data_IF_543751005436
#
_entry.id   IF_543751005436
#
_cell.length_a   1.000
_cell.length_b   1.000
_cell.length_c   1.000
_cell.angle_alpha   90.00
_cell.angle_beta   90.00
_cell.angle_gamma   90.00
#
_symmetry.space_group_name_H-M   'P 1'
#
loop_
_entity.id
_entity.type
_entity.pdbx_description
1 polymer ?
#
# COMPACT_ATOMS: atom_id res chain seq x y z
N UNK A 1 18.87 35.86 -66.60
CA UNK A 1 17.80 36.06 -67.55
C UNK A 1 16.53 37.04 -67.34
N UNK A 2 16.79 38.65 -66.82
CA UNK A 2 15.77 39.57 -65.85
C UNK A 2 14.33 39.27 -66.40
N UNK A 3 13.68 38.68 -66.05
CA UNK A 3 11.73 38.56 -66.46
C UNK A 3 11.21 39.76 -65.14
N UNK A 4 11.03 40.56 -65.36
CA UNK A 4 10.49 41.31 -64.08
C UNK A 4 8.74 41.21 -64.74
N UNK A 5 8.19 41.12 -64.03
CA UNK A 5 6.64 41.49 -64.07
C UNK A 5 6.35 42.83 -62.83
N UNK A 6 6.29 43.95 -62.94
CA UNK A 6 5.51 45.05 -62.71
C UNK A 6 3.77 44.48 -62.71
N UNK A 7 3.61 44.49 -61.20
CA UNK A 7 2.00 44.92 -61.27
C UNK A 7 1.43 46.13 -60.73
N UNK A 8 0.45 46.98 -61.30
CA UNK A 8 0.41 48.24 -61.27
C UNK A 8 -0.21 47.94 -59.78
N UNK A 9 -0.20 48.42 -58.45
CA UNK A 9 -0.53 48.93 -56.97
C UNK A 9 0.14 48.40 -55.92
N UNK A 10 0.46 49.12 -55.53
CA UNK A 10 1.66 48.86 -54.16
C UNK A 10 0.86 48.47 -53.01
N UNK A 11 1.44 47.08 -53.18
CA UNK A 11 0.85 47.05 -51.76
C UNK A 11 1.16 45.15 -51.60
N UNK A 12 1.79 45.21 -50.77
CA UNK A 12 2.46 43.54 -50.45
C UNK A 12 1.97 43.32 -49.00
N UNK A 13 1.27 42.14 -49.63
CA UNK A 13 0.53 41.51 -48.25
C UNK A 13 1.35 40.64 -47.73
N UNK A 14 1.26 40.62 -46.48
CA UNK A 14 2.12 39.16 -46.53
C UNK A 14 1.36 37.51 -46.37
N UNK A 15 1.25 36.67 -46.80
CA UNK A 15 1.02 35.43 -47.22
C UNK A 15 1.35 34.78 -45.88
N UNK A 16 0.25 34.50 -45.02
CA UNK A 16 -0.27 33.95 -43.51
C UNK A 16 0.15 32.75 -44.22
N UNK A 17 0.52 31.86 -43.51
CA UNK A 17 0.92 30.13 -43.63
C UNK A 17 -0.49 30.31 -42.51
N UNK A 18 -1.21 28.89 -42.11
CA UNK A 18 -2.07 28.78 -41.57
C UNK A 18 -0.93 28.04 -40.61
N UNK A 19 -0.73 28.48 -39.47
CA UNK A 19 -0.16 27.49 -38.06
C UNK A 19 -0.47 26.45 -38.07
N UNK A 20 0.73 25.89 -38.74
CA UNK A 20 0.17 24.21 -38.11
C UNK A 20 -0.16 24.17 -36.90
N UNK A 21 -1.23 23.39 -36.83
CA UNK A 21 -1.78 22.88 -35.33
C UNK A 21 -0.68 22.17 -34.91
N UNK A 22 -0.84 22.62 -33.42
CA UNK A 22 0.25 21.68 -32.68
C UNK A 22 0.46 20.41 -32.65
N UNK A 23 1.52 19.60 -33.38
CA UNK A 23 1.53 18.49 -33.20
C UNK A 23 1.00 17.92 -32.13
N UNK A 24 -0.58 17.52 -32.07
CA UNK A 24 -0.89 16.17 -31.41
C UNK A 24 -0.07 14.81 -31.05
N UNK A 25 0.95 14.79 -30.15
CA UNK A 25 1.65 13.70 -29.85
C UNK A 25 0.86 13.07 -30.03
N UNK A 26 1.27 11.43 -30.87
CA UNK A 26 0.13 10.91 -30.91
C UNK A 26 0.40 9.87 -29.82
N UNK A 27 1.78 9.66 -29.11
CA UNK A 27 1.89 9.32 -27.81
C UNK A 27 1.21 9.62 -26.38
N UNK A 28 0.60 10.66 -26.28
CA UNK A 28 -0.45 10.94 -25.57
C UNK A 28 -1.82 10.76 -26.28
N UNK A 29 -2.26 11.16 -26.64
CA UNK A 29 -3.49 10.43 -27.00
C UNK A 29 -3.38 8.57 -27.44
N UNK A 30 -2.21 7.93 -27.19
CA UNK A 30 -2.46 6.73 -26.61
C UNK A 30 -2.54 6.19 -25.10
N UNK A 31 -1.97 6.67 -24.89
CA UNK A 31 -1.67 6.79 -23.18
C UNK A 31 -2.97 6.81 -22.45
N UNK A 32 -3.63 7.57 -23.12
CA UNK A 32 -5.21 8.58 -22.22
C UNK A 32 -6.48 7.60 -22.87
N UNK A 33 -5.95 6.50 -23.81
CA UNK A 33 -6.70 5.77 -24.20
C UNK A 33 -6.57 3.92 -23.70
N UNK A 34 -5.48 3.43 -23.24
CA UNK A 34 -4.92 2.68 -22.96
C UNK A 34 -5.39 2.12 -22.20
N UNK A 35 -6.02 0.58 -21.99
CA UNK A 35 -6.41 -0.08 -20.88
C UNK A 35 -6.16 -0.13 -19.60
N UNK A 36 -6.78 0.21 -18.64
CA UNK A 36 -5.78 0.07 -16.90
C UNK A 36 -6.23 -1.72 -16.95
N UNK A 37 -4.79 -1.85 -16.59
CA UNK A 37 -4.89 -3.06 -16.16
C UNK A 37 -3.85 -2.62 -14.61
N UNK A 38 -5.06 -3.64 -13.60
CA UNK A 38 -5.01 -3.20 -11.68
C UNK A 38 -4.63 -4.50 -11.56
N UNK A 39 -4.11 -4.74 -10.32
CA UNK A 39 -4.20 -5.96 -9.54
C UNK A 39 -5.44 -6.51 -8.81
N UNK A 40 -6.14 -5.09 -8.70
CA UNK A 40 -7.44 -5.31 -7.76
C UNK A 40 -8.47 -6.36 -8.44
N UNK A 41 -9.34 -7.01 -7.55
CA UNK A 41 -10.34 -8.23 -7.80
C UNK A 41 -11.38 -7.24 -8.32
N UNK A 42 -12.01 -7.44 -9.58
CA UNK A 42 -14.06 -6.74 -10.19
C UNK A 42 -14.59 -7.58 -9.18
N UNK A 43 -14.38 -8.72 -8.11
CA UNK A 43 -15.54 -9.37 -7.62
C UNK A 43 -14.86 -9.71 -6.51
N UNK A 44 -15.69 -9.69 -5.35
CA UNK A 44 -15.36 -10.62 -3.92
C UNK A 44 -16.06 -12.18 -3.93
N UNK A 45 -16.79 -12.44 -4.66
CA UNK A 45 -17.64 -13.50 -4.59
C UNK A 45 -18.57 -13.25 -3.70
N UNK A 46 -19.76 -14.27 -3.06
CA UNK A 46 -19.76 -14.69 -2.19
C UNK A 46 -18.99 -15.40 -0.45
N UNK A 47 -18.10 -14.58 -0.61
CA UNK A 47 -16.64 -14.94 0.53
C UNK A 47 -16.78 -14.68 1.95
N UNK A 48 -17.47 -13.59 2.00
CA UNK A 48 -17.80 -13.01 3.81
C UNK A 48 -19.37 -13.24 4.08
N UNK A 49 -19.13 -13.30 5.29
CA UNK A 49 -20.39 -13.76 6.09
C UNK A 49 -21.25 -12.47 5.79
N UNK A 50 -22.54 -12.80 6.06
CA UNK A 50 -23.83 -11.87 6.26
C UNK A 50 -23.58 -10.83 6.97
N UNK A 51 -23.52 -9.53 6.96
CA UNK A 51 -23.01 -8.00 7.42
C UNK A 51 -21.79 -7.44 7.57
N UNK A 52 -21.19 -8.59 7.13
CA UNK A 52 -19.69 -7.94 7.13
C UNK A 52 -19.62 -6.82 6.09
N UNK A 53 -20.00 -7.17 5.02
CA UNK A 53 -19.68 -5.85 4.06
C UNK A 53 -20.52 -4.36 5.35
N UNK A 54 -21.48 -4.16 5.76
CA UNK A 54 -21.79 -3.20 6.81
C UNK A 54 -20.96 -2.46 7.62
N UNK A 55 -20.14 -3.87 7.95
CA UNK A 55 -19.12 -3.15 9.09
C UNK A 55 -17.61 -2.69 8.34
N UNK A 56 -17.30 -3.21 7.37
CA UNK A 56 -15.89 -3.04 6.46
C UNK A 56 -16.09 -2.95 5.09
N UNK A 57 -15.42 -1.48 4.75
CA UNK A 57 -14.77 -1.85 3.14
C UNK A 57 -14.43 -3.03 2.88
N UNK A 58 -13.60 -3.14 1.78
CA UNK A 58 -13.18 -4.45 1.23
C UNK A 58 -12.75 -4.27 -0.03
N UNK A 59 -11.61 -4.62 -0.45
CA UNK A 59 -10.35 -4.83 -1.35
C UNK A 59 -9.70 -5.94 -1.60
N UNK A 60 -9.94 -6.34 -2.47
CA UNK A 60 -9.32 -7.58 -2.52
C UNK A 60 -8.38 -7.29 -3.65
N UNK A 61 -6.86 -7.75 -3.51
CA UNK A 61 -5.94 -7.60 -4.80
C UNK A 61 -5.11 -9.23 -4.81
N UNK A 62 -5.01 -9.58 -6.19
CA UNK A 62 -4.23 -10.60 -6.83
C UNK A 62 -5.01 -11.96 -6.04
N UNK A 63 -6.02 -12.18 -6.45
CA UNK A 63 -7.23 -12.90 -5.42
C UNK A 63 -7.04 -13.28 -4.15
N UNK A 64 -6.74 -12.37 -3.03
CA UNK A 64 -6.40 -12.22 -1.89
C UNK A 64 -7.48 -13.14 -0.66
N UNK A 65 -8.92 -12.62 -1.17
CA UNK A 65 -10.04 -12.83 -1.02
C UNK A 65 -10.38 -14.55 -1.19
N UNK A 66 -10.23 -14.98 -1.86
CA UNK A 66 -10.33 -16.27 -2.71
C UNK A 66 -9.21 -17.19 -2.40
N UNK A 67 -7.90 -16.67 -1.90
CA UNK A 67 -6.43 -17.31 -1.60
C UNK A 67 -7.12 -18.00 -0.11
N UNK A 68 -7.22 -16.67 0.40
CA UNK A 68 -7.91 -16.86 2.01
C UNK A 68 -8.65 -17.67 2.06
N UNK A 69 -10.12 -17.17 1.62
CA UNK A 69 -10.90 -18.58 1.67
C UNK A 69 -10.93 -20.06 1.40
N UNK A 70 -10.06 -20.55 0.61
CA UNK A 70 -10.11 -21.47 -0.02
C UNK A 70 -8.69 -22.17 0.48
N UNK A 71 -7.16 -21.40 0.55
CA UNK A 71 -6.41 -21.98 0.99
C UNK A 71 -5.84 -21.67 2.40
N UNK A 72 -6.35 -20.85 3.38
CA UNK A 72 -6.41 -20.73 4.41
C UNK A 72 -7.93 -20.56 5.10
N UNK A 73 -8.43 -21.59 4.99
CA UNK A 73 -10.07 -21.62 5.26
C UNK A 73 -10.05 -21.54 6.71
N UNK A 74 -9.41 -21.99 7.77
CA UNK A 74 -9.62 -22.28 8.99
C UNK A 74 -9.23 -20.52 9.83
N UNK A 75 -7.84 -20.06 9.19
CA UNK A 75 -7.65 -18.44 9.69
C UNK A 75 -8.45 -17.65 9.04
N UNK A 76 -9.15 -17.67 7.27
CA UNK A 76 -10.15 -16.99 7.48
C UNK A 76 -11.87 -16.60 7.62
N UNK A 77 -12.37 -18.00 8.60
CA UNK A 77 -13.38 -17.75 8.93
C UNK A 77 -12.90 -17.56 10.45
N UNK A 78 -11.94 -17.64 11.03
CA UNK A 78 -10.71 -16.56 12.20
C UNK A 78 -11.00 -15.66 12.09
N UNK A 79 -10.34 -14.62 11.29
CA UNK A 79 -10.40 -13.49 11.18
C UNK A 79 -11.77 -12.61 10.67
N UNK A 80 -12.31 -13.60 9.90
CA UNK A 80 -14.10 -12.66 9.50
C UNK A 80 -15.05 -13.01 10.30
N UNK A 81 -14.77 -13.95 11.57
CA UNK A 81 -15.55 -14.53 13.20
C UNK A 81 -15.22 -13.20 13.78
N UNK A 82 -13.57 -12.89 14.20
CA UNK A 82 -13.34 -11.64 15.06
C UNK A 82 -13.66 -10.53 14.80
N UNK A 83 -13.68 -10.06 13.21
CA UNK A 83 -13.61 -8.86 13.15
C UNK A 83 -15.44 -8.40 12.87
N UNK A 84 -16.01 -9.72 12.83
CA UNK A 84 -17.67 -9.41 13.09
C UNK A 84 -18.22 -8.88 14.59
N UNK A 85 -17.09 -9.72 15.84
CA UNK A 85 -17.37 -9.30 16.80
C UNK A 85 -16.73 -7.95 17.23
N UNK A 86 -15.90 -7.87 16.51
CA UNK A 86 -14.78 -6.28 17.36
C UNK A 86 -15.99 -5.10 17.18
N UNK A 87 -15.83 -4.33 17.48
CA UNK A 87 -16.40 -2.87 18.48
C UNK A 87 -15.06 -2.23 18.37
N UNK A 88 -15.68 -1.00 18.13
CA UNK A 88 -14.47 0.39 18.67
C UNK A 88 -15.63 1.35 19.39
N UNK A 89 -15.29 1.33 20.62
CA UNK A 89 -16.17 2.72 21.55
C UNK A 89 -15.57 4.20 21.31
N UNK A 90 -16.18 4.83 21.14
CA UNK A 90 -16.05 6.00 20.92
C UNK A 90 -14.98 6.88 21.74
N UNK A 91 -15.36 6.55 23.11
CA UNK A 91 -13.70 6.67 24.34
C UNK A 91 -12.49 6.61 23.60
N UNK A 92 -12.18 5.21 22.92
CA UNK A 92 -10.80 4.69 22.54
C UNK A 92 -10.42 5.79 21.08
N UNK A 93 -11.55 6.66 20.81
CA UNK A 93 -11.02 7.02 19.40
C UNK A 93 -10.64 8.52 20.20
N UNK A 94 -11.59 8.87 21.32
CA UNK A 94 -11.41 10.04 22.50
C UNK A 94 -9.82 10.04 22.75
N UNK A 95 -9.66 8.91 22.98
CA UNK A 95 -8.61 8.68 24.58
C UNK A 95 -7.16 9.01 23.60
N UNK A 96 -6.37 9.87 24.72
CA UNK A 96 -5.05 10.71 24.05
C UNK A 96 -4.55 9.99 23.77
N UNK A 97 -3.20 9.84 22.93
CA UNK A 97 -2.23 9.06 22.28
C UNK A 97 -1.36 8.38 23.45
N UNK A 98 -0.64 7.80 23.00
CA UNK A 98 0.18 6.67 23.73
C UNK A 98 1.31 5.81 23.00
N UNK A 99 2.22 5.05 23.65
CA UNK A 99 2.90 4.37 22.68
C UNK A 99 1.83 3.31 21.64
N UNK A 100 0.88 3.20 22.31
CA UNK A 100 -0.08 2.04 21.51
C UNK A 100 -1.91 2.26 21.69
N UNK A 101 -2.29 2.52 20.58
CA UNK A 101 -4.07 2.96 20.90
C UNK A 101 -4.27 1.79 21.49
N UNK A 102 -5.48 2.14 22.29
CA UNK A 102 -6.74 0.70 22.98
C UNK A 102 -7.29 0.06 21.83
N UNK A 103 -7.49 0.55 21.08
CA UNK A 103 -8.15 0.30 19.67
C UNK A 103 -6.98 -1.46 19.06
N UNK A 104 -5.74 -0.94 19.07
CA UNK A 104 -4.80 -1.82 18.19
C UNK A 104 -4.66 -3.35 20.08
N UNK A 105 -4.22 -2.50 21.05
CA UNK A 105 -4.44 -3.63 22.20
C UNK A 105 -5.77 -4.10 22.00
N UNK A 106 -6.53 -4.04 21.61
CA UNK A 106 -8.09 -4.19 22.05
C UNK A 106 -8.02 -5.69 20.51
N UNK A 107 -7.21 -5.45 19.28
CA UNK A 107 -7.00 -6.46 18.71
C UNK A 107 -5.84 -7.97 19.12
N UNK A 108 -5.33 -7.25 20.03
CA UNK A 108 -4.17 -8.03 20.63
C UNK A 108 -4.59 -9.16 21.27
N UNK A 109 -5.85 -8.42 22.09
CA UNK A 109 -6.10 -9.30 22.78
C UNK A 109 -7.36 -10.27 22.58
N UNK A 110 -7.63 -10.08 21.31
CA UNK A 110 -8.66 -11.15 20.43
C UNK A 110 -8.12 -11.77 19.71
N UNK A 111 -6.79 -11.96 19.06
CA UNK A 111 -5.87 -12.31 18.21
C UNK A 111 -5.08 -13.02 19.04
N UNK A 112 -4.20 -12.81 19.86
CA UNK A 112 -3.37 -13.86 20.35
C UNK A 112 -3.38 -14.68 21.12
N UNK A 113 -4.80 -14.95 22.05
CA UNK A 113 -5.17 -16.36 22.10
C UNK A 113 -5.50 -17.16 21.87
N UNK A 114 -5.76 -16.96 20.18
CA UNK A 114 -5.55 -17.76 19.04
C UNK A 114 -4.34 -18.25 18.13
N UNK A 115 -3.40 -17.64 18.68
CA UNK A 115 -2.12 -18.00 18.37
C UNK A 115 -1.84 -17.25 17.09
N UNK A 116 -2.52 -16.00 16.69
CA UNK A 116 -1.81 -15.25 15.67
C UNK A 116 -0.89 -14.11 16.59
N UNK A 117 0.46 -13.94 16.24
CA UNK A 117 1.36 -13.99 16.97
C UNK A 117 2.18 -12.85 16.03
N UNK A 118 2.73 -12.06 16.40
CA UNK A 118 4.03 -10.99 16.31
C UNK A 118 4.63 -12.01 15.64
N UNK A 119 5.36 -11.76 14.16
CA UNK A 119 6.21 -12.40 14.02
C UNK A 119 7.15 -12.02 12.93
N UNK A 120 8.80 -12.19 13.38
CA UNK A 120 9.45 -11.66 12.55
C UNK A 120 10.37 -12.64 11.61
N UNK A 121 10.97 -12.30 10.59
CA UNK A 121 11.75 -13.21 9.72
C UNK A 121 13.33 -12.71 9.40
N UNK A 122 14.35 -13.60 9.01
CA UNK A 122 15.24 -12.99 9.12
C UNK A 122 16.29 -14.38 8.47
N UNK A 123 16.71 -13.93 7.55
CA UNK A 123 17.94 -14.73 6.33
C UNK A 123 18.77 -14.40 5.95
N UNK A 124 20.38 -14.75 5.21
CA UNK A 124 21.27 -14.38 4.61
C UNK A 124 21.02 -15.21 3.48
N UNK A 125 21.40 -14.24 2.30
CA UNK A 125 21.49 -14.95 1.05
C UNK A 125 22.83 -15.46 0.65
N UNK A 126 23.32 -16.63 0.34
CA UNK A 126 24.02 -17.56 -0.19
C UNK A 126 23.93 -17.33 -1.60
N UNK A 127 25.07 -16.76 -2.45
CA UNK A 127 25.13 -17.22 -4.19
C UNK A 127 26.46 -17.97 -4.29
N UNK A 128 25.79 -18.73 -5.32
CA UNK A 128 27.11 -19.89 -5.39
C UNK A 128 27.33 -19.20 -7.32
N UNK A 129 29.06 -18.42 -7.20
CA UNK A 129 28.90 -18.51 -8.72
C UNK A 129 29.78 -19.43 -9.29
N UNK A 130 29.39 -19.97 -10.34
CA UNK A 130 29.80 -21.59 -10.77
C UNK A 130 30.75 -20.72 -12.26
N UNK A 131 31.81 -21.11 -12.32
CA UNK A 131 32.71 -20.23 -13.61
C UNK A 131 33.39 -21.79 -13.81
N UNK A 132 33.42 -21.43 -15.51
CA UNK A 132 33.30 -22.52 -16.59
C UNK A 132 34.93 -22.11 -17.17
N UNK A 133 35.83 -23.14 -17.06
CA UNK A 133 36.73 -22.53 -17.88
C UNK A 133 37.46 -23.60 -18.79
N UNK A 134 38.15 -23.20 -19.90
CA UNK A 134 38.52 -24.21 -20.68
C UNK A 134 39.77 -23.92 -21.08
N UNK A 135 40.87 -25.00 -20.51
CA UNK A 135 41.79 -24.75 -20.64
C UNK A 135 42.58 -25.94 -21.83
N UNK A 136 43.50 -25.15 -22.73
CA UNK A 136 44.08 -25.71 -23.63
C UNK A 136 44.91 -26.58 -23.34
N UNK A 137 45.34 -27.58 -23.33
CA UNK A 137 46.07 -28.45 -22.62
C UNK A 137 47.60 -29.29 -24.42
N UNK A 138 48.65 -28.97 -24.77
CA UNK A 138 49.15 -29.62 -25.33
C UNK A 138 49.52 -31.05 -24.66
N UNK A 139 49.08 -31.81 -25.22
CA UNK A 139 49.69 -33.21 -24.84
C UNK A 139 51.34 -33.78 -25.28
N UNK A 140 52.13 -33.54 -24.31
CA UNK A 140 53.74 -34.04 -24.22
C UNK A 140 54.24 -34.81 -24.10
N UNK A 141 53.37 -36.03 -24.07
CA UNK A 141 53.64 -37.81 -24.30
C UNK A 141 53.03 -38.42 -24.68
N UNK A 142 52.89 -39.37 -25.28
CA UNK A 142 52.25 -40.96 -25.12
C UNK A 142 52.21 -40.67 -27.17
N UNK A 143 51.05 -41.63 -27.62
CA UNK A 143 50.80 -41.62 -29.08
C UNK A 143 50.16 -40.40 -29.80
N UNK A 144 49.64 -39.41 -28.64
CA UNK A 144 48.91 -38.35 -29.77
C UNK A 144 49.62 -36.61 -29.33
N UNK A 145 51.09 -36.52 -29.15
CA UNK A 145 51.88 -35.82 -28.68
C UNK A 145 51.58 -35.25 -29.39
N UNK A 146 51.37 -33.32 -29.22
CA UNK A 146 51.29 -32.28 -29.99
C UNK A 146 50.11 -32.38 -30.18
N UNK A 147 48.73 -33.02 -30.07
CA UNK A 147 47.16 -32.59 -29.72
C UNK A 147 47.20 -31.71 -28.80
N UNK A 148 46.44 -30.94 -28.92
CA UNK A 148 45.72 -29.95 -28.38
C UNK A 148 44.29 -30.36 -27.67
N UNK A 149 44.01 -30.70 -26.48
CA UNK A 149 43.47 -30.89 -25.73
C UNK A 149 42.71 -29.85 -24.99
N UNK A 150 41.20 -29.56 -25.18
CA UNK A 150 40.48 -28.68 -24.29
C UNK A 150 40.22 -29.21 -23.08
N UNK A 151 40.70 -28.88 -21.76
CA UNK A 151 40.04 -29.37 -20.84
C UNK A 151 39.03 -28.34 -20.15
N UNK A 152 37.61 -28.73 -19.76
CA UNK A 152 36.89 -28.13 -19.10
C UNK A 152 37.13 -28.34 -17.39
N UNK A 153 37.79 -26.84 -16.68
CA UNK A 153 37.12 -27.05 -15.64
C UNK A 153 36.04 -26.13 -15.33
N UNK A 154 35.80 -26.51 -13.87
CA UNK A 154 34.30 -26.09 -13.49
C UNK A 154 35.31 -25.33 -11.81
N UNK A 155 34.75 -24.34 -11.38
CA UNK A 155 35.03 -24.24 -10.21
C UNK A 155 33.96 -23.58 -9.52
N UNK A 156 33.95 -23.07 -8.44
CA UNK A 156 32.49 -22.71 -7.80
C UNK A 156 33.34 -21.37 -6.69
N UNK A 157 32.54 -20.44 -6.56
CA UNK A 157 33.00 -18.84 -5.63
C UNK A 157 31.39 -18.93 -4.85
N UNK A 158 31.65 -19.04 -3.66
CA UNK A 158 30.76 -18.87 -2.62
C UNK A 158 30.60 -17.01 -2.56
N UNK A 159 29.57 -16.81 -2.12
CA UNK A 159 29.59 -15.24 -1.44
C UNK A 159 28.11 -15.44 -0.45
N UNK A 160 28.48 -14.58 0.84
CA UNK A 160 27.44 -14.57 1.75
C UNK A 160 26.89 -12.82 1.75
N UNK A 161 25.71 -12.95 1.57
CA UNK A 161 25.43 -11.26 1.93
C UNK A 161 24.15 -11.78 2.90
N UNK A 162 24.94 -11.14 4.34
CA UNK A 162 24.65 -11.34 5.66
C UNK A 162 22.96 -10.35 6.14
N UNK A 163 22.16 -10.78 6.77
CA UNK A 163 20.85 -10.28 7.10
C UNK A 163 20.24 -9.51 5.73
N UNK A 164 19.80 -10.60 4.53
CA UNK A 164 19.68 -10.27 2.92
C UNK A 164 18.30 -10.40 3.45
N UNK A 165 17.54 -11.27 4.30
CA UNK A 165 16.55 -10.63 4.89
C UNK A 165 16.30 -10.31 6.53
N UNK A 166 16.27 -8.88 6.42
CA UNK A 166 15.82 -8.37 7.72
C UNK A 166 14.83 -7.48 7.95
N UNK A 167 13.46 -7.89 7.05
CA UNK A 167 12.33 -7.36 7.43
C UNK A 167 11.84 -6.84 8.78
N UNK A 168 10.84 -6.03 8.21
CA UNK A 168 10.00 -5.53 9.38
C UNK A 168 8.93 -6.65 10.46
N UNK A 169 9.08 -6.70 10.95
CA UNK A 169 7.77 -7.34 12.17
C UNK A 169 6.44 -7.09 11.18
N UNK A 170 5.47 -7.81 11.22
CA UNK A 170 3.97 -8.55 11.45
C UNK A 170 3.14 -8.80 12.43
N UNK A 171 2.69 -8.03 12.99
CA UNK A 171 1.58 -7.79 14.31
C UNK A 171 1.11 -9.29 14.28
N UNK A 172 0.15 -10.43 13.22
CA UNK A 172 -0.54 -10.80 13.26
C UNK A 172 0.25 -11.92 12.77
N UNK A 173 0.78 -13.42 12.99
CA UNK A 173 1.05 -14.21 11.74
C UNK A 173 0.55 -15.54 12.38
N UNK A 174 -0.35 -16.75 11.67
CA UNK A 174 -1.11 -17.70 11.77
C UNK A 174 -1.17 -18.54 10.98
N UNK A 175 -0.38 -19.34 10.64
CA UNK A 175 -0.07 -20.57 9.65
C UNK A 175 0.30 -19.71 8.47
N UNK A 176 -0.35 -19.89 7.28
CA UNK A 176 0.28 -18.92 6.14
C UNK A 176 -0.62 -17.65 5.62
N UNK A 177 -1.40 -16.98 6.60
CA UNK A 177 -1.91 -15.80 6.99
C UNK A 177 -0.86 -14.49 7.55
N UNK A 178 -0.67 -13.57 6.93
CA UNK A 178 -0.50 -12.22 7.78
C UNK A 178 -1.51 -11.16 7.88
N UNK A 179 -2.06 -10.76 9.17
CA UNK A 179 -2.74 -9.67 9.40
C UNK A 179 -1.79 -8.72 10.14
N UNK A 180 -2.53 -7.86 9.50
CA UNK A 180 -1.71 -6.34 10.33
C UNK A 180 -2.74 -5.39 10.51
N UNK A 181 -2.42 -4.67 11.60
CA UNK A 181 -3.99 -3.40 11.99
C UNK A 181 -3.06 -1.94 11.40
N UNK A 182 -3.22 -1.22 10.93
CA UNK A 182 -3.07 0.26 10.55
C UNK A 182 -3.97 1.20 11.64
N UNK A 183 -4.01 1.61 12.42
CA UNK A 183 -5.10 2.41 12.76
C UNK A 183 -5.26 3.72 12.43
N UNK A 184 -4.10 4.56 13.01
CA UNK A 184 -4.26 5.92 12.56
C UNK A 184 -2.37 6.62 12.62
N UNK A 185 -1.44 5.86 11.91
CA UNK A 185 0.01 6.48 12.21
C UNK A 185 0.04 7.62 11.01
N UNK A 186 1.25 8.33 11.59
CA UNK A 186 1.64 9.52 10.70
C UNK A 186 2.70 9.18 9.74
N UNK A 187 3.39 8.05 10.19
CA UNK A 187 4.78 7.80 9.66
C UNK A 187 4.22 7.15 8.19
N UNK A 188 4.84 6.83 7.21
CA UNK A 188 5.03 5.87 5.90
C UNK A 188 4.81 4.54 6.30
N UNK A 189 3.78 3.99 6.95
CA UNK A 189 3.64 3.10 7.89
C UNK A 189 3.43 1.92 6.67
N UNK A 190 2.35 1.68 5.71
CA UNK A 190 1.71 1.07 4.90
C UNK A 190 2.36 0.54 3.66
N UNK A 191 3.91 1.35 3.44
CA UNK A 191 4.81 1.32 2.57
C UNK A 191 5.96 -0.01 3.75
N UNK A 192 6.39 -0.12 4.55
CA UNK A 192 6.77 -0.52 5.42
C UNK A 192 6.07 -2.51 5.45
N UNK A 193 4.62 -2.13 5.99
CA UNK A 193 3.83 -2.89 6.14
C UNK A 193 3.68 -3.79 4.99
N UNK A 194 3.82 -3.61 3.75
CA UNK A 194 3.44 -3.93 2.21
C UNK A 194 4.87 -4.74 2.15
N UNK A 195 5.88 -3.98 2.49
CA UNK A 195 7.28 -4.72 2.11
C UNK A 195 7.21 -5.84 3.32
N UNK A 196 6.91 -5.65 4.50
CA UNK A 196 6.97 -7.04 5.25
C UNK A 196 5.90 -8.29 4.66
N UNK A 197 5.08 -7.48 4.74
CA UNK A 197 3.71 -8.58 3.68
C UNK A 197 4.46 -9.26 2.52
N UNK A 198 5.08 -8.61 1.67
CA UNK A 198 5.71 -9.12 0.30
C UNK A 198 7.11 -10.00 0.53
N UNK A 199 8.14 -9.27 1.47
CA UNK A 199 8.91 -10.37 2.06
C UNK A 199 8.98 -11.78 2.66
N UNK A 200 7.73 -11.76 3.70
CA UNK A 200 7.13 -12.93 4.05
C UNK A 200 6.37 -13.55 2.62
N UNK A 201 6.27 -13.29 2.07
CA UNK A 201 5.46 -14.02 0.82
C UNK A 201 6.47 -14.45 -0.43
N UNK A 202 7.34 -13.69 -0.62
CA UNK A 202 8.41 -14.26 -1.26
C UNK A 202 9.48 -15.36 -0.76
N UNK A 203 8.95 -15.44 0.74
CA UNK A 203 10.10 -16.34 1.61
C UNK A 203 9.34 -17.53 1.09
N UNK A 204 8.21 -17.71 1.29
CA UNK A 204 7.10 -18.32 1.07
C UNK A 204 6.39 -19.08 2.27
N UNK A 205 6.38 -17.87 3.30
CA UNK A 205 6.05 -18.67 4.60
C UNK A 205 4.17 -17.84 4.81
N UNK A 206 3.79 -17.04 4.03
CA UNK A 206 2.57 -16.62 4.36
C UNK A 206 1.84 -16.94 2.56
N UNK A 207 0.84 -17.33 2.70
CA UNK A 207 -0.14 -17.14 1.46
C UNK A 207 -0.47 -15.94 0.97
N UNK A 208 -1.11 -15.07 1.65
CA UNK A 208 -1.88 -14.09 2.06
C UNK A 208 -1.76 -12.94 2.70
N UNK A 209 -2.03 -11.69 2.66
CA UNK A 209 -1.76 -10.47 3.98
C UNK A 209 -3.38 -10.18 3.94
N UNK A 210 -3.93 -9.55 4.99
CA UNK A 210 -4.56 -9.04 5.18
C UNK A 210 -4.27 -7.41 6.26
N UNK A 211 -4.97 -5.98 5.57
CA UNK A 211 -4.43 -5.49 5.81
C UNK A 211 -5.71 -4.36 6.31
N UNK A 212 -5.60 -4.08 7.85
CA UNK A 212 -7.01 -3.55 8.38
C UNK A 212 -6.57 -2.14 8.51
N UNK A 213 -7.30 -1.29 8.16
CA UNK A 213 -7.09 0.11 8.67
C UNK A 213 -8.67 1.00 8.63
N UNK A 214 -8.73 2.42 8.81
CA UNK A 214 -9.84 3.39 8.72
C UNK A 214 -10.30 3.37 7.11
N UNK A 215 -11.64 3.43 7.10
CA UNK A 215 -12.58 3.52 5.47
C UNK A 215 -12.57 5.24 5.78
N UNK A 216 -12.72 5.92 4.89
CA UNK A 216 -12.83 7.07 4.46
C UNK A 216 -14.69 7.40 4.92
N UNK A 217 -15.16 6.67 5.15
CA UNK A 217 -16.90 6.60 5.67
C UNK A 217 -16.97 7.23 6.99
N UNK A 218 -15.55 6.64 8.06
CA UNK A 218 -15.26 7.51 9.48
C UNK A 218 -15.07 8.86 9.52
N UNK A 219 -14.72 9.29 8.67
CA UNK A 219 -14.59 11.28 8.70
C UNK A 219 -15.82 12.27 8.85
N UNK A 220 -16.90 11.82 8.69
CA UNK A 220 -17.96 12.15 8.99
C UNK A 220 -18.40 12.07 10.62
N UNK A 221 -17.60 11.15 11.04
CA UNK A 221 -17.92 10.34 12.66
C UNK A 221 -16.80 11.46 13.10
N UNK A 222 -15.98 11.60 13.10
CA UNK A 222 -14.20 12.37 13.40
C UNK A 222 -14.75 13.24 13.56
N UNK A 223 -15.62 14.22 12.28
CA UNK A 223 -15.94 16.04 12.42
C UNK A 223 -16.78 15.93 13.57
N UNK A 224 -17.96 14.74 13.92
CA UNK A 224 -18.95 15.03 14.88
C UNK A 224 -18.02 14.59 16.55
N UNK A 225 -17.69 13.63 16.61
CA UNK A 225 -16.62 13.62 17.85
C UNK A 225 -15.79 15.01 18.08
N UNK A 226 -14.98 15.43 16.98
CA UNK A 226 -14.23 16.68 17.53
C UNK A 226 -15.13 17.94 17.65
N UNK A 227 -16.39 17.93 17.66
CA UNK A 227 -16.95 19.37 17.97
C UNK A 227 -17.95 18.74 19.70
N UNK A 228 -17.85 17.88 20.21
CA UNK A 228 -18.10 17.39 21.78
C UNK A 228 -16.59 16.95 22.55
N UNK A 229 -15.33 17.21 22.23
CA UNK A 229 -14.57 17.35 23.16
C UNK A 229 -13.61 18.62 22.87
N UNK A 230 -13.28 18.86 24.45
CA UNK A 230 -12.19 19.97 24.79
C UNK A 230 -10.83 19.78 24.42
N UNK A 231 -10.34 18.76 22.79
CA UNK A 231 -9.18 18.36 22.48
C UNK A 231 -8.56 19.29 21.56
N UNK A 232 -7.87 19.76 22.01
CA UNK A 232 -6.86 20.42 21.07
C UNK A 232 -6.36 19.60 19.87
N UNK A 233 -6.52 20.37 18.73
CA UNK A 233 -6.35 19.63 17.23
C UNK A 233 -7.13 18.24 17.37
N UNK A 234 -7.77 17.84 17.64
CA UNK A 234 -8.65 16.64 17.11
C UNK A 234 -8.73 16.12 16.09
N UNK A 235 -8.50 16.97 15.29
CA UNK A 235 -8.86 17.07 13.36
C UNK A 235 -7.25 17.00 12.49
N UNK A 236 -6.51 17.69 13.61
CA UNK A 236 -4.96 16.56 13.50
C UNK A 236 -4.69 15.32 13.55
N UNK A 237 -5.55 14.38 14.52
CA UNK A 237 -5.74 12.74 14.53
C UNK A 237 -5.92 12.65 14.05
N UNK A 238 -6.98 12.37 12.82
CA UNK A 238 -7.56 11.74 12.29
C UNK A 238 -7.44 12.88 10.77
N UNK A 239 -6.84 13.45 10.43
CA UNK A 239 -7.04 14.02 9.21
C UNK A 239 -5.94 13.62 8.57
N UNK A 240 -6.22 13.92 6.86
CA UNK A 240 -5.38 13.40 6.09
C UNK A 240 -3.99 13.07 5.59
N UNK A 241 -3.06 13.58 6.45
CA UNK A 241 -1.57 13.43 7.09
C UNK A 241 -1.71 11.97 7.61
N UNK A 242 -2.79 11.43 8.41
CA UNK A 242 -2.82 10.01 8.92
C UNK A 242 -3.18 9.07 7.92
N UNK A 243 -2.91 7.49 8.37
CA UNK A 243 -3.19 6.49 7.81
C UNK A 243 -5.06 6.00 7.12
N UNK A 244 -5.09 6.21 6.13
CA UNK A 244 -6.59 5.40 5.70
C UNK A 244 -6.97 5.04 4.43
N UNK A 245 -7.55 4.13 4.46
CA UNK A 245 -7.89 3.25 3.28
C UNK A 245 -7.54 3.89 1.80
N UNK A 246 -7.72 5.07 0.99
CA UNK A 246 -7.23 6.16 -0.23
C UNK A 246 -5.38 6.32 -0.19
N UNK A 247 -4.98 6.11 1.09
CA UNK A 247 -3.36 6.04 1.06
C UNK A 247 -2.77 4.70 0.69
N UNK A 248 -3.76 3.29 1.22
CA UNK A 248 -3.50 1.90 1.25
C UNK A 248 -3.55 1.98 -0.52
N UNK A 249 -5.12 1.87 -0.66
CA UNK A 249 -5.12 1.56 -2.35
C UNK A 249 -4.17 2.45 -3.25
N UNK A 250 -3.77 3.96 -3.22
CA UNK A 250 -2.52 4.51 -4.09
C UNK A 250 -1.35 3.44 -4.17
N UNK A 251 -1.07 2.71 -3.09
CA UNK A 251 -0.03 2.10 -2.94
C UNK A 251 0.05 0.62 -3.23
N UNK A 252 -1.62 -0.16 -3.14
CA UNK A 252 -1.67 -1.20 -3.87
C UNK A 252 -1.74 -1.00 -5.42
N UNK A 253 -2.05 -0.33 -5.91
CA UNK A 253 -2.65 -0.39 -6.74
C UNK A 253 -1.22 0.26 -7.67
N UNK A 254 -0.13 0.94 -7.34
CA UNK A 254 0.66 0.94 -7.33
C UNK A 254 1.89 -0.03 -7.41
N UNK A 255 1.16 -1.07 -6.99
CA UNK A 255 1.58 -2.35 -6.86
C UNK A 255 2.90 -2.85 -5.79
N UNK A 256 2.96 -2.06 -4.46
CA UNK A 256 4.03 -1.71 -3.82
C UNK A 256 4.03 -3.29 -2.83
N UNK A 257 2.53 -3.61 -2.54
CA UNK A 257 2.74 -5.27 -2.20
C UNK A 257 3.38 -6.39 -3.07
N UNK A 258 4.36 -5.75 -3.92
CA UNK A 258 4.86 -7.00 -5.38
C UNK A 258 3.78 -7.97 -5.24
N UNK A 259 4.22 -9.27 -5.56
CA UNK A 259 3.32 -10.18 -5.94
C UNK A 259 2.19 -10.87 -4.58
N UNK A 260 2.31 -10.40 -3.09
CA UNK A 260 1.87 -10.95 -2.19
C UNK A 260 0.26 -10.43 -2.22
N UNK A 261 -0.53 -11.30 -2.28
CA UNK A 261 -2.11 -11.38 -2.47
C UNK A 261 -2.27 -10.77 -1.14
N UNK A 262 -3.06 -9.28 -1.23
CA UNK A 262 -3.68 -8.21 0.01
C UNK A 262 -4.80 -8.23 0.58
N UNK A 263 -5.61 -8.78 1.05
CA UNK A 263 -6.87 -8.18 1.41
C UNK A 263 -7.21 -6.62 2.66
N UNK A 264 -7.38 -6.20 1.52
CA UNK A 264 -7.78 -4.42 2.49
C UNK A 264 -8.98 -4.58 3.06
N UNK A 265 -8.65 -4.11 4.22
CA UNK A 265 -10.16 -4.29 5.23
C UNK A 265 -10.24 -2.85 5.61
N UNK A 266 -11.43 -1.87 5.48
CA UNK A 266 -11.83 -0.48 5.90
C UNK A 266 -12.83 -0.13 6.88
N UNK A 267 -12.52 0.04 8.28
CA UNK A 267 -13.22 -0.09 9.27
C UNK A 267 -14.13 1.00 8.67
N UNK A 268 -15.50 0.33 8.76
CA UNK A 268 -16.99 1.14 8.48
C UNK A 268 -17.29 1.98 10.08
N UNK A 269 -18.23 3.02 10.09
CA UNK A 269 -18.78 3.71 11.29
C UNK A 269 -19.41 2.75 11.98
N UNK A 270 -20.18 2.02 11.72
CA UNK A 270 -20.99 0.56 11.76
C UNK A 270 -20.08 -0.03 12.60
N UNK A 271 -18.75 0.29 12.80
CA UNK A 271 -17.79 -0.43 14.08
C UNK A 271 -17.92 -0.16 15.71
N UNK A 272 -18.42 1.79 15.27
CA UNK A 272 -18.44 2.19 16.59
C UNK A 272 -19.71 1.83 17.13
N UNK A 273 -19.86 1.07 18.29
CA UNK A 273 -20.82 0.71 18.90
C UNK A 273 -21.80 1.66 19.57
N UNK A 274 -20.77 2.69 20.45
CA UNK A 274 -21.76 3.44 21.60
C UNK A 274 -22.24 4.78 20.78
N UNK A 275 -21.62 5.17 19.53
CA UNK A 275 -21.56 6.45 19.02
C UNK A 275 -22.64 7.39 19.69
N UNK A 276 -24.47 6.99 19.16
CA UNK A 276 -25.34 7.89 19.26
C UNK A 276 -25.47 7.96 20.81
N UNK A 277 -25.86 6.98 21.67
CA UNK A 277 -25.68 7.08 23.18
C UNK A 277 -24.40 7.96 23.78
N UNK A 278 -23.05 7.88 23.21
CA UNK A 278 -22.18 8.99 23.35
C UNK A 278 -22.27 10.14 23.15
N UNK A 279 -23.04 10.56 21.94
CA UNK A 279 -23.40 12.14 21.20
C UNK A 279 -24.23 12.41 22.05
N UNK A 280 -25.34 11.82 22.86
CA UNK A 280 -26.48 12.39 23.52
C UNK A 280 -25.98 12.57 24.82
N UNK A 281 -24.83 11.92 25.62
CA UNK A 281 -24.13 12.08 26.75
C UNK A 281 -23.11 13.34 26.40
N UNK A 282 -22.72 13.82 25.81
CA UNK A 282 -21.86 14.98 25.01
C UNK A 282 -22.52 15.93 23.97
N UNK A 283 -22.93 16.73 24.65
CA UNK A 283 -23.50 17.88 22.91
C UNK A 283 -22.49 18.72 23.02
N UNK A 284 -22.85 19.06 22.08
CA UNK A 284 -22.02 19.99 21.05
C UNK A 284 -20.89 21.25 22.00
N UNK A 285 -20.43 21.09 21.61
CA UNK A 285 -19.41 22.61 22.88
C UNK A 285 -19.51 23.59 21.76
N UNK A 286 -20.31 24.54 22.64
CA UNK A 286 -20.40 25.91 21.58
C UNK A 286 -19.35 26.57 21.57
N UNK A 287 -18.20 26.42 21.14
CA UNK A 287 -17.15 27.83 21.09
C UNK A 287 -17.85 29.34 20.83
N UNK A 288 -17.43 30.28 22.57
CA UNK A 288 -18.31 31.01 21.80
C UNK A 288 -17.07 32.12 21.40
N UNK A 289 -17.43 32.14 19.87
CA UNK A 289 -16.62 32.99 19.04
C UNK A 289 -16.14 34.44 19.49
N UNK A 290 -15.03 35.06 20.42
CA UNK A 290 -14.53 36.22 20.54
C UNK A 290 -14.11 36.48 18.99
N UNK A 291 -15.03 37.18 18.33
CA UNK A 291 -14.35 38.15 17.01
C UNK A 291 -13.08 39.46 17.73
N UNK A 292 -11.84 38.60 17.77
CA UNK A 292 -11.26 40.02 17.35
C UNK A 292 -10.71 40.19 15.95
N UNK A 293 -11.75 40.69 15.31
CA UNK A 293 -11.17 41.75 14.07
C UNK A 293 -9.76 41.76 14.43
N UNK A 294 -8.49 41.69 13.90
CA UNK A 294 -7.75 42.47 13.47
C UNK A 294 -7.04 41.65 12.85
N UNK A 295 -6.95 42.29 11.78
CA UNK A 295 -6.24 42.09 9.84
C UNK A 295 -5.05 42.19 10.21
N UNK A 296 -4.06 41.27 9.43
CA UNK A 296 -3.49 41.38 8.87
C UNK A 296 -2.33 40.55 8.26
N UNK A 297 -2.85 40.29 6.60
CA UNK A 297 -2.38 39.65 5.66
C UNK A 297 -0.99 39.34 5.77
N UNK A 298 -0.38 38.02 5.37
CA UNK A 298 1.04 37.88 5.05
C UNK A 298 0.84 36.78 3.93
N UNK A 299 0.80 36.92 2.23
CA UNK A 299 1.41 36.12 1.11
C UNK A 299 2.75 35.57 1.73
N UNK A 300 2.72 34.20 0.81
CA UNK A 300 4.16 33.87 0.29
C UNK A 300 4.82 32.57 1.39
N UNK A 301 4.81 31.91 0.79
CA UNK A 301 6.36 31.42 0.30
C UNK A 301 6.04 30.12 -0.15
N UNK A 302 6.12 29.75 -1.31
CA UNK A 302 6.24 28.35 -2.15
C UNK A 302 7.49 28.26 -2.74
N UNK A 303 8.82 28.01 -2.18
CA UNK A 303 10.36 27.83 -3.00
C UNK A 303 10.49 26.24 -2.85
#
# INVERSE_FOLDING_TARGET
MDLRFRNRHGGVRPISFPTQPPAMNLLSCIHDTAPIIEAKDSDLGDLFPPGFLDLYEVHSYRNAARILAHACPAEFAEITARLMAFRIRTEDIVAAGGNKSQIAKSMEQMLNPLGWNETRIRGDLFITKMIVTHEEKRRIAGKNRGQTVTEQRQHDEIYKVQGFIDGHKIDFVKGRVAFDLEWNSKDQTFDRDLYAARTFYECGIVSAGVLLTRSAELAPLFTEVARRVEMKNFQNKYGSSTTWMKKLLYRLDAGRGGGCPILALGIRPAVVSDFDDWKARHPVIRHAVSLDIDGHDDEDEMG
#
